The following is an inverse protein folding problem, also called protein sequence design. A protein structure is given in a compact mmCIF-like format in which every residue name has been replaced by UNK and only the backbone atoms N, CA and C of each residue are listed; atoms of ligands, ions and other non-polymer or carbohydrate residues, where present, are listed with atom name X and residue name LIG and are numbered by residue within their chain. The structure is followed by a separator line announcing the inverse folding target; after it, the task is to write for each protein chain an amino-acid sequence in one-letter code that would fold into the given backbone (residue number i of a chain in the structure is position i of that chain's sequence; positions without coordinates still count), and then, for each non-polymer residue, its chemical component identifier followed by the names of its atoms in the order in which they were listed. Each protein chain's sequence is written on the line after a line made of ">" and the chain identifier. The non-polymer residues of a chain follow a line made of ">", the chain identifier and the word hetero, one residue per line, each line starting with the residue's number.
data_IF_063146252907
#
_entry.id   IF_063146252907
#
_cell.length_a   1.000
_cell.length_b   1.000
_cell.length_c   1.000
_cell.angle_alpha   90.00
_cell.angle_beta   90.00
_cell.angle_gamma   90.00
#
_symmetry.space_group_name_H-M   'P 1'
#
loop_
_entity.id
_entity.type
_entity.pdbx_description
1 polymer ?
#
# COMPACT_ATOMS: atom_id res chain seq x y z
N UNK A 1 -62.28 -37.40 13.57
CA UNK A 1 -60.95 -36.31 13.35
C UNK A 1 -61.26 -35.51 14.85
N UNK A 2 -60.07 -35.86 15.62
CA UNK A 2 -60.23 -35.52 17.39
C UNK A 2 -60.53 -33.62 17.06
N UNK A 3 -61.28 -32.83 17.95
CA UNK A 3 -61.46 -31.88 18.04
C UNK A 3 -60.33 -30.80 18.94
N UNK A 4 -59.68 -29.68 18.52
CA UNK A 4 -59.18 -29.26 18.83
C UNK A 4 -59.72 -27.83 20.03
N UNK A 5 -59.07 -28.25 21.65
CA UNK A 5 -59.81 -26.99 22.31
C UNK A 5 -58.84 -25.72 22.16
N UNK A 6 -59.74 -24.44 22.88
CA UNK A 6 -59.09 -23.43 22.25
C UNK A 6 -58.64 -22.83 23.68
N UNK A 7 -57.43 -22.81 23.18
CA UNK A 7 -56.17 -22.24 24.33
C UNK A 7 -56.56 -20.47 24.41
N UNK A 8 -56.58 -20.73 25.94
CA UNK A 8 -57.26 -19.00 26.37
C UNK A 8 -55.37 -18.73 26.83
N UNK A 9 -55.20 -17.35 25.79
CA UNK A 9 -54.27 -16.94 25.84
C UNK A 9 -54.05 -15.80 27.46
N UNK A 10 -53.63 -16.59 28.52
CA UNK A 10 -53.16 -15.91 30.05
C UNK A 10 -52.06 -15.63 30.02
N UNK A 11 -52.34 -14.11 29.74
CA UNK A 11 -50.74 -13.04 30.18
C UNK A 11 -50.82 -13.20 31.72
N UNK A 12 -49.46 -14.50 31.84
CA UNK A 12 -48.87 -14.87 33.32
C UNK A 12 -48.41 -13.21 33.42
N UNK A 13 -48.64 -12.60 34.45
CA UNK A 13 -47.81 -12.11 35.60
C UNK A 13 -46.46 -11.90 35.42
N UNK A 14 -45.67 -11.61 35.32
CA UNK A 14 -43.91 -11.30 35.38
C UNK A 14 -44.11 -11.88 36.97
N UNK A 15 -43.47 -13.08 37.13
CA UNK A 15 -42.93 -13.61 38.58
C UNK A 15 -42.01 -12.76 39.02
N UNK A 16 -42.10 -12.05 40.14
CA UNK A 16 -41.08 -11.30 40.57
C UNK A 16 -39.85 -12.23 41.37
N UNK A 17 -38.59 -12.68 40.32
CA UNK A 17 -37.65 -13.80 40.91
C UNK A 17 -36.72 -12.94 41.46
N UNK A 18 -36.34 -13.50 43.20
CA UNK A 18 -35.59 -13.24 43.64
C UNK A 18 -33.95 -13.42 43.11
N UNK A 19 -32.99 -12.60 43.44
CA UNK A 19 -31.45 -12.58 42.35
C UNK A 19 -31.25 -14.02 42.85
N UNK A 20 -30.80 -14.82 44.11
CA UNK A 20 -30.31 -15.75 44.59
C UNK A 20 -31.11 -17.15 43.82
N UNK A 21 -32.44 -16.95 43.41
CA UNK A 21 -33.07 -18.34 42.95
C UNK A 21 -32.36 -18.78 42.28
N UNK A 22 -32.94 -20.67 42.02
CA UNK A 22 -32.41 -21.27 41.12
C UNK A 22 -33.04 -20.80 39.73
N UNK A 23 -34.42 -20.28 39.24
CA UNK A 23 -35.09 -19.70 38.26
C UNK A 23 -33.67 -18.51 37.62
N UNK A 24 -33.69 -17.59 38.74
CA UNK A 24 -32.68 -16.58 38.38
C UNK A 24 -31.13 -17.11 37.56
N UNK A 25 -30.58 -18.03 38.64
CA UNK A 25 -29.28 -18.65 38.32
C UNK A 25 -29.29 -19.37 37.04
N UNK A 26 -30.98 -20.08 36.76
CA UNK A 26 -30.65 -20.68 35.24
C UNK A 26 -30.59 -19.76 34.08
N UNK A 27 -31.59 -18.44 34.50
CA UNK A 27 -31.89 -17.29 33.50
C UNK A 27 -29.72 -16.60 33.65
N UNK A 28 -29.52 -16.49 33.88
CA UNK A 28 -28.12 -15.92 33.93
C UNK A 28 -27.22 -16.54 33.38
N UNK A 29 -27.13 -18.28 33.94
CA UNK A 29 -26.42 -19.03 32.55
C UNK A 29 -26.89 -18.95 31.50
N UNK A 30 -28.09 -18.99 30.81
CA UNK A 30 -28.60 -18.96 29.77
C UNK A 30 -27.92 -17.52 29.28
N UNK A 31 -27.96 -16.22 29.76
CA UNK A 31 -27.21 -15.15 29.26
C UNK A 31 -26.33 -15.03 29.07
N UNK A 32 -25.50 -15.58 29.84
CA UNK A 32 -23.95 -16.11 29.83
C UNK A 32 -23.70 -17.12 29.01
N UNK A 33 -24.59 -18.23 28.36
CA UNK A 33 -24.06 -19.12 27.42
C UNK A 33 -24.64 -18.22 25.75
N UNK A 34 -25.03 -17.18 25.84
CA UNK A 34 -25.79 -16.56 24.95
C UNK A 34 -24.85 -15.72 24.28
N UNK A 35 -24.47 -15.07 25.20
CA UNK A 35 -23.24 -13.79 25.42
C UNK A 35 -21.61 -14.55 24.68
N UNK A 36 -21.54 -15.57 25.35
CA UNK A 36 -20.51 -16.37 25.04
C UNK A 36 -20.68 -17.16 23.18
N UNK A 37 -22.02 -17.36 23.27
CA UNK A 37 -22.33 -17.98 21.67
C UNK A 37 -22.17 -16.34 20.64
N UNK A 38 -22.55 -15.15 21.34
CA UNK A 38 -22.37 -14.06 20.36
C UNK A 38 -21.26 -13.28 19.83
N UNK A 39 -20.37 -13.60 21.20
CA UNK A 39 -19.12 -13.11 21.27
C UNK A 39 -18.31 -14.10 20.29
N UNK A 40 -18.10 -15.45 20.31
CA UNK A 40 -17.42 -16.11 19.82
C UNK A 40 -17.95 -15.85 17.85
N UNK A 41 -19.20 -15.74 18.03
CA UNK A 41 -19.61 -15.02 16.32
C UNK A 41 -18.87 -14.27 15.88
N UNK A 42 -19.08 -13.22 16.29
CA UNK A 42 -18.17 -11.75 16.10
C UNK A 42 -16.72 -11.55 16.07
N UNK A 43 -16.34 -12.60 17.20
CA UNK A 43 -14.62 -12.70 16.95
C UNK A 43 -14.40 -13.51 15.87
N UNK A 44 -15.19 -14.38 15.42
CA UNK A 44 -15.08 -15.08 14.24
C UNK A 44 -15.00 -14.35 12.89
N UNK A 45 -16.10 -13.73 12.98
CA UNK A 45 -16.67 -12.67 11.87
C UNK A 45 -15.22 -11.41 11.45
N UNK A 46 -14.86 -11.27 13.05
CA UNK A 46 -13.90 -9.66 13.10
C UNK A 46 -12.49 -10.43 12.21
N UNK A 47 -12.00 -11.59 13.09
CA UNK A 47 -11.09 -12.58 12.81
C UNK A 47 -10.39 -12.67 10.83
N UNK A 48 -12.23 -13.36 10.43
CA UNK A 48 -12.06 -13.58 8.98
C UNK A 48 -12.03 -12.12 8.81
N UNK A 49 -10.87 -11.53 8.11
CA UNK A 49 -10.94 -10.53 7.35
C UNK A 49 -11.52 -11.54 5.51
N UNK A 50 -13.08 -10.83 5.11
CA UNK A 50 -13.27 -11.62 4.57
C UNK A 50 -12.41 -11.19 2.68
N UNK A 51 -12.48 -12.30 2.18
CA UNK A 51 -11.18 -11.98 1.26
C UNK A 51 -11.72 -11.04 -0.07
N UNK A 52 -12.92 -10.92 0.37
CA UNK A 52 -13.51 -9.79 -1.10
C UNK A 52 -13.54 -8.52 -0.64
N UNK A 53 -13.86 -8.24 0.84
CA UNK A 53 -13.37 -6.77 1.74
C UNK A 53 -12.49 -6.40 1.44
N UNK A 54 -11.01 -7.33 1.24
CA UNK A 54 -9.72 -6.94 1.08
C UNK A 54 -9.63 -6.56 -0.16
N UNK A 55 -9.85 -7.91 -1.12
CA UNK A 55 -9.46 -7.20 -2.36
C UNK A 55 -10.19 -5.66 -2.82
N UNK A 56 -11.50 -5.63 -2.45
CA UNK A 56 -12.47 -4.31 -2.73
C UNK A 56 -11.54 -2.97 -2.13
N UNK A 57 -11.32 -3.10 -1.29
CA UNK A 57 -10.16 -2.28 -0.67
C UNK A 57 -8.97 -1.73 -0.95
N UNK A 58 -8.47 -3.26 -1.35
CA UNK A 58 -6.94 -3.06 -2.04
C UNK A 58 -7.49 -2.04 -3.52
N UNK A 59 -7.96 -2.99 -4.19
CA UNK A 59 -8.63 -1.71 -5.49
C UNK A 59 -8.89 -0.43 -5.13
N UNK A 60 -9.84 0.04 -4.17
CA UNK A 60 -9.98 1.28 -3.96
C UNK A 60 -8.82 1.96 -3.83
N UNK A 61 -7.57 1.27 -3.05
CA UNK A 61 -6.19 2.11 -2.94
C UNK A 61 -5.42 2.33 -4.02
N UNK A 62 -5.77 1.60 -5.23
CA UNK A 62 -5.03 1.40 -6.35
C UNK A 62 -5.21 2.23 -7.15
N UNK A 63 -6.81 2.73 -7.46
CA UNK A 63 -7.43 3.42 -8.27
C UNK A 63 -7.40 5.04 -7.99
N UNK A 64 -7.60 5.97 -8.80
CA UNK A 64 -7.33 6.90 -8.57
C UNK A 64 -8.53 7.88 -8.37
N UNK A 65 -8.88 8.60 -7.78
CA UNK A 65 -10.04 9.60 -7.82
C UNK A 65 -11.13 10.25 -8.77
N UNK A 66 -9.50 10.90 -9.69
CA UNK A 66 -10.14 11.51 -11.30
C UNK A 66 -10.38 9.71 -12.23
N UNK A 67 -9.80 8.92 -12.06
CA UNK A 67 -10.09 8.02 -12.70
C UNK A 67 -11.61 7.55 -13.30
N UNK A 68 -12.38 8.37 -14.68
CA UNK A 68 -13.32 8.02 -14.92
C UNK A 68 -13.96 6.60 -15.45
N UNK A 69 -13.08 5.76 -16.24
CA UNK A 69 -13.22 4.92 -17.07
C UNK A 69 -11.91 4.14 -16.48
N UNK A 70 -12.21 3.01 -16.30
CA UNK A 70 -10.66 1.76 -16.08
C UNK A 70 -11.09 0.71 -17.73
N UNK A 71 -10.29 0.55 -18.00
CA UNK A 71 -10.24 -0.91 -19.23
C UNK A 71 -9.56 -1.96 -19.03
N UNK A 72 -10.36 -2.79 -19.77
CA UNK A 72 -10.39 -4.43 -19.08
C UNK A 72 -8.70 -4.84 -19.10
N UNK A 73 -7.81 -4.29 -19.95
CA UNK A 73 -6.24 -4.18 -19.67
C UNK A 73 -5.81 -3.58 -18.73
N UNK A 74 -6.54 -2.83 -17.99
CA UNK A 74 -5.48 -1.97 -16.69
C UNK A 74 -6.58 -2.71 -15.61
N UNK A 75 -7.93 -3.88 -15.86
CA UNK A 75 -8.26 -4.54 -14.89
C UNK A 75 -7.21 -5.90 -14.82
N UNK A 76 -6.33 -6.19 -15.93
CA UNK A 76 -5.38 -7.20 -15.63
C UNK A 76 -4.11 -6.97 -15.33
N UNK A 77 -3.54 -5.43 -15.08
CA UNK A 77 -2.52 -4.54 -14.50
C UNK A 77 -2.76 -4.49 -12.79
N UNK A 78 -4.08 -4.57 -12.95
CA UNK A 78 -4.18 -4.01 -11.09
C UNK A 78 -4.36 -5.47 -10.11
N UNK A 79 -4.97 -6.66 -11.34
CA UNK A 79 -5.27 -7.75 -10.61
C UNK A 79 -3.66 -8.70 -10.48
N UNK A 80 -2.69 -8.24 -11.35
CA UNK A 80 -1.08 -8.87 -11.10
C UNK A 80 -0.96 -8.25 -10.49
N UNK A 81 -0.91 -6.89 -10.39
CA UNK A 81 -0.45 -5.95 -8.94
C UNK A 81 -0.82 -6.43 -7.44
N UNK A 82 -1.91 -6.77 -7.33
CA UNK A 82 -2.28 -7.09 -6.51
C UNK A 82 -2.15 -8.68 -6.62
N UNK A 83 -1.57 -9.38 -6.70
CA UNK A 83 -1.23 -10.65 -6.60
C UNK A 83 0.24 -10.57 -6.17
N UNK A 84 1.01 -9.69 -6.84
CA UNK A 84 2.37 -9.57 -5.84
C UNK A 84 2.78 -8.26 -5.09
N UNK A 85 1.55 -8.34 -4.59
CA UNK A 85 1.40 -7.59 -3.07
C UNK A 85 2.31 -8.29 -2.07
N UNK A 86 2.41 -9.54 -1.95
CA UNK A 86 2.85 -10.09 -0.89
C UNK A 86 4.61 -10.32 -1.32
N UNK A 87 4.46 -9.91 -2.24
CA UNK A 87 6.53 -10.49 -3.15
C UNK A 87 7.59 -9.68 -1.90
N UNK A 88 6.95 -8.36 -2.03
CA UNK A 88 8.32 -8.10 -0.98
C UNK A 88 8.94 -7.95 0.45
N UNK A 89 7.45 -8.60 0.87
CA UNK A 89 7.21 -9.17 2.49
C UNK A 89 7.75 -10.39 1.85
N UNK A 90 7.97 -11.08 1.60
CA UNK A 90 8.34 -12.71 1.33
C UNK A 90 9.70 -12.97 1.09
N UNK A 91 10.20 -11.59 0.20
CA UNK A 91 11.66 -11.39 -0.04
C UNK A 91 12.26 -11.03 1.32
N UNK A 92 11.45 -10.43 2.09
CA UNK A 92 11.90 -9.33 3.65
C UNK A 92 12.37 -10.63 4.30
N UNK A 93 11.43 -11.36 4.22
CA UNK A 93 11.69 -12.82 5.56
C UNK A 93 12.80 -13.56 4.76
N UNK A 94 12.97 -14.19 3.61
CA UNK A 94 13.74 -15.01 2.99
C UNK A 94 15.15 -14.09 3.06
N UNK A 95 15.37 -12.72 3.07
CA UNK A 95 16.45 -12.46 3.54
C UNK A 95 17.15 -12.19 4.87
N UNK A 96 15.83 -12.09 5.61
CA UNK A 96 16.34 -12.27 6.92
C UNK A 96 16.77 -13.88 7.51
N UNK A 97 16.54 -14.80 6.80
CA UNK A 97 16.59 -16.12 7.04
C UNK A 97 18.16 -16.75 6.02
N UNK A 98 18.53 -15.73 5.52
CA UNK A 98 19.40 -15.75 5.04
C UNK A 98 20.74 -14.94 5.83
N UNK A 99 20.73 -14.12 6.59
CA UNK A 99 21.37 -13.18 7.79
C UNK A 99 21.34 -13.96 8.58
N UNK A 100 19.98 -14.17 9.44
CA UNK A 100 20.32 -15.27 11.06
C UNK A 100 20.19 -16.91 10.40
N UNK A 101 21.07 -17.62 10.52
CA UNK A 101 21.15 -18.86 10.68
C UNK A 101 20.24 -19.59 11.61
N UNK A 102 19.05 -19.17 12.20
CA UNK A 102 17.80 -19.64 12.65
C UNK A 102 16.88 -19.87 11.92
N UNK A 103 16.12 -20.34 11.25
CA UNK A 103 14.80 -20.41 10.71
C UNK A 103 13.44 -20.15 11.55
N UNK A 104 13.82 -18.82 12.43
CA UNK A 104 12.57 -18.12 13.49
C UNK A 104 10.94 -18.07 12.46
N UNK A 105 11.01 -17.98 11.49
CA UNK A 105 9.60 -17.00 11.21
C UNK A 105 8.89 -18.43 10.06
N UNK A 106 9.47 -19.47 9.75
CA UNK A 106 8.93 -20.70 9.11
C UNK A 106 7.31 -20.78 8.59
N UNK A 107 6.50 -20.82 10.00
CA UNK A 107 4.93 -20.93 9.64
C UNK A 107 4.62 -19.31 9.38
N UNK A 108 5.15 -18.29 9.46
CA UNK A 108 4.66 -17.15 8.59
C UNK A 108 5.07 -17.03 7.11
N UNK A 109 6.22 -17.46 6.67
CA UNK A 109 6.33 -17.85 5.11
C UNK A 109 5.96 -18.93 5.00
N UNK A 110 5.31 -20.28 5.39
CA UNK A 110 4.55 -21.17 4.95
C UNK A 110 3.29 -20.48 4.60
N UNK A 111 2.56 -19.26 5.42
CA UNK A 111 1.51 -19.09 5.17
C UNK A 111 1.43 -18.16 3.91
N UNK A 112 2.63 -17.34 3.64
CA UNK A 112 2.42 -16.39 3.00
C UNK A 112 2.79 -17.12 1.30
N UNK A 113 3.75 -18.24 1.67
CA UNK A 113 3.65 -18.96 0.01
C UNK A 113 2.36 -19.93 0.00
N UNK A 114 1.57 -20.13 1.01
CA UNK A 114 0.47 -20.87 0.38
C UNK A 114 -0.56 -19.75 -0.35
N UNK A 115 -0.53 -18.35 0.49
CA UNK A 115 -1.34 -17.33 0.05
C UNK A 115 -1.21 -17.28 -1.66
N UNK A 116 0.13 -16.77 -1.77
CA UNK A 116 0.54 -16.43 -3.13
C UNK A 116 -0.41 -17.57 -3.78
N UNK A 117 0.11 -18.84 -4.16
CA UNK A 117 -0.01 -20.13 -4.62
C UNK A 117 -1.58 -20.43 -4.58
N UNK A 118 -2.40 -19.99 -3.68
CA UNK A 118 -3.86 -20.11 -3.81
C UNK A 118 -4.42 -19.02 -4.87
N UNK A 119 -3.92 -17.82 -4.49
CA UNK A 119 -4.37 -16.46 -5.17
C UNK A 119 -4.35 -16.36 -6.58
N UNK A 120 -2.79 -17.28 -6.96
CA UNK A 120 -2.30 -17.59 -8.09
C UNK A 120 -3.11 -18.65 -8.78
N UNK A 121 -3.13 -19.89 -8.38
CA UNK A 121 -4.47 -20.33 -8.66
C UNK A 121 -5.35 -19.96 -9.21
N UNK A 122 -6.21 -19.43 -8.27
CA UNK A 122 -7.28 -18.48 -8.37
C UNK A 122 -7.49 -17.79 -9.70
N UNK A 123 -6.59 -17.39 -9.99
CA UNK A 123 -6.00 -16.58 -11.32
C UNK A 123 -6.38 -17.10 -12.41
N UNK A 124 -5.61 -18.04 -12.08
CA UNK A 124 -5.56 -19.30 -13.94
C UNK A 124 -7.04 -19.54 -14.04
N UNK A 125 -7.74 -20.17 -13.16
CA UNK A 125 -9.39 -20.46 -13.28
C UNK A 125 -10.08 -19.50 -13.45
N UNK A 126 -10.05 -18.61 -12.88
CA UNK A 126 -10.91 -17.62 -12.77
C UNK A 126 -10.90 -16.67 -11.63
N UNK A 127 -10.30 -15.68 -11.19
CA UNK A 127 -10.13 -14.88 -9.92
C UNK A 127 -11.49 -13.17 -10.06
N UNK A 128 -12.39 -13.75 -8.87
CA UNK A 128 -13.52 -12.67 -8.81
C UNK A 128 -12.73 -11.31 -8.48
N UNK A 129 -13.08 -10.73 -9.44
CA UNK A 129 -13.38 -9.12 -8.81
C UNK A 129 -14.08 -8.59 -9.16
N UNK A 130 -14.25 -7.16 -8.52
CA UNK A 130 -15.44 -6.28 -9.03
C UNK A 130 -15.05 -5.26 -10.52
N UNK A 131 -15.95 -5.44 -11.65
CA UNK A 131 -15.53 -4.83 -12.52
C UNK A 131 -15.60 -3.41 -12.70
N UNK A 132 -14.25 -2.77 -12.46
CA UNK A 132 -13.87 -1.38 -12.72
C UNK A 132 -14.37 -0.69 -13.79
N UNK A 133 -14.81 -1.72 -15.06
CA UNK A 133 -15.54 -1.23 -16.09
C UNK A 133 -16.41 -0.13 -16.06
N UNK A 134 -17.85 -1.02 -15.21
CA UNK A 134 -18.82 -0.16 -15.14
C UNK A 134 -18.39 0.87 -13.84
N UNK A 135 -19.08 2.05 -14.80
CA UNK A 135 -18.42 3.46 -13.87
C UNK A 135 -19.36 3.10 -12.77
N UNK A 136 -20.64 2.50 -12.41
CA UNK A 136 -21.50 2.31 -11.07
C UNK A 136 -20.78 1.74 -10.53
N UNK A 137 -20.10 0.40 -10.70
CA UNK A 137 -18.98 -0.26 -9.35
C UNK A 137 -17.97 0.88 -9.40
N UNK A 138 -17.29 0.94 -10.59
CA UNK A 138 -16.31 2.13 -10.01
C UNK A 138 -16.27 3.15 -8.73
N UNK A 139 -17.78 3.35 -8.97
CA UNK A 139 -17.91 4.91 -7.94
C UNK A 139 -18.62 4.07 -6.42
N UNK A 140 -18.65 2.83 -6.53
CA UNK A 140 -19.21 2.37 -5.29
C UNK A 140 -17.77 1.61 -4.45
N UNK A 141 -17.00 1.31 -5.76
CA UNK A 141 -15.51 1.05 -4.81
C UNK A 141 -14.88 2.17 -4.51
N UNK A 142 -14.93 3.37 -5.45
CA UNK A 142 -14.07 4.44 -4.67
C UNK A 142 -14.93 4.94 -3.29
N UNK A 143 -15.79 4.69 -3.53
CA UNK A 143 -16.73 5.01 -1.59
C UNK A 143 -16.74 4.02 -0.68
N UNK A 144 -15.97 3.15 -1.48
CA UNK A 144 -15.36 1.77 0.07
C UNK A 144 -15.42 2.24 1.23
N UNK A 145 -15.99 1.35 2.55
CA UNK A 145 -15.61 2.13 3.48
C UNK A 145 -15.05 0.52 4.31
N UNK A 146 -15.25 -0.34 3.53
CA UNK A 146 -14.81 -1.66 4.56
C UNK A 146 -15.83 -2.61 5.07
N UNK A 147 -17.11 -1.88 4.42
CA UNK A 147 -18.55 -2.33 4.75
C UNK A 147 -18.99 -3.61 3.86
N UNK A 148 -18.96 -4.86 4.43
CA UNK A 148 -19.74 -5.96 3.54
C UNK A 148 -21.26 -5.96 2.95
N UNK A 149 -21.98 -4.51 3.81
CA UNK A 149 -23.26 -4.45 3.27
C UNK A 149 -22.91 -4.26 1.85
N UNK A 150 -21.84 -3.41 1.18
CA UNK A 150 -21.75 -3.27 0.04
C UNK A 150 -21.68 -4.28 -1.04
N UNK A 151 -21.13 -5.05 -0.42
CA UNK A 151 -20.41 -6.47 -1.74
C UNK A 151 -21.82 -6.75 -2.51
N UNK A 152 -22.73 -7.14 -2.03
CA UNK A 152 -23.92 -7.38 -2.76
C UNK A 152 -24.48 -6.41 -3.99
N UNK A 153 -23.62 -5.03 -3.83
CA UNK A 153 -24.41 -3.81 -5.29
C UNK A 153 -23.22 -3.92 -6.23
N UNK A 154 -21.93 -4.65 -5.87
CA UNK A 154 -20.85 -4.47 -6.70
C UNK A 154 -21.00 -5.62 -7.62
N UNK A 155 -21.15 -4.85 -9.15
CA UNK A 155 -20.85 -6.11 -10.01
C UNK A 155 -19.47 -7.02 -10.01
N UNK A 156 -19.61 -8.45 -9.78
CA UNK A 156 -18.18 -8.81 -9.59
C UNK A 156 -18.14 -9.97 -11.01
N UNK A 157 -16.63 -9.31 -11.33
CA UNK A 157 -16.41 -10.70 -12.74
C UNK A 157 -15.23 -11.11 -12.24
N UNK A 158 -15.33 -12.35 -12.81
CA UNK A 158 -13.95 -13.55 -12.82
C UNK A 158 -13.77 -13.06 -14.59
N UNK A 159 -11.78 -12.84 -14.01
CA UNK A 159 -10.97 -12.80 -14.75
C UNK A 159 -9.79 -13.70 -15.04
N UNK A 160 -9.38 -14.26 -15.90
CA UNK A 160 -8.53 -15.00 -16.26
C UNK A 160 -7.54 -14.86 -16.78
N UNK A 161 -6.43 -15.73 -16.62
CA UNK A 161 -5.13 -15.09 -16.91
C UNK A 161 -4.21 -15.81 -18.45
N UNK A 162 -5.66 -16.55 -19.07
CA UNK A 162 -5.68 -16.75 -20.40
C UNK A 162 -6.04 -15.82 -21.53
N UNK A 163 -6.86 -15.07 -20.74
CA UNK A 163 -7.19 -14.14 -21.88
C UNK A 163 -5.89 -13.08 -22.62
N UNK A 164 -6.19 -13.21 -23.87
CA UNK A 164 -5.24 -12.38 -24.67
C UNK A 164 -4.90 -10.61 -24.40
N UNK A 165 -6.09 -10.04 -23.29
CA UNK A 165 -5.63 -9.11 -22.97
C UNK A 165 -5.02 -9.04 -21.20
N UNK A 166 -4.98 -10.44 -20.65
CA UNK A 166 -3.82 -10.37 -19.66
C UNK A 166 -2.63 -10.73 -20.19
N UNK A 167 -2.56 -10.76 -20.85
CA UNK A 167 -0.79 -11.32 -21.84
C UNK A 167 -0.66 -9.81 -22.02
N UNK A 168 -0.99 -8.64 -22.80
CA UNK A 168 -1.08 -7.63 -23.09
C UNK A 168 -0.82 -6.67 -21.85
N UNK A 169 -1.35 -6.76 -20.46
CA UNK A 169 -1.52 -6.36 -19.63
C UNK A 169 -0.06 -7.03 -18.66
N UNK A 170 -0.27 -7.82 -18.86
CA UNK A 170 1.56 -8.08 -18.35
C UNK A 170 2.51 -7.96 -18.84
N UNK A 171 2.69 -7.40 -20.11
CA UNK A 171 3.56 -6.29 -21.20
C UNK A 171 3.47 -5.55 -20.31
N UNK A 172 2.52 -4.29 -20.58
CA UNK A 172 2.41 -3.62 -19.89
C UNK A 172 2.99 -3.15 -18.31
N UNK A 173 2.49 -3.82 -17.85
CA UNK A 173 3.29 -3.80 -16.00
C UNK A 173 4.64 -4.24 -16.06
N UNK A 174 5.27 -4.73 -16.95
CA UNK A 174 6.80 -4.87 -17.52
C UNK A 174 7.52 -3.75 -18.01
N UNK A 175 6.99 -3.09 -18.68
CA UNK A 175 7.10 -2.10 -18.99
C UNK A 175 7.48 -0.36 -18.48
N UNK A 176 6.05 -0.65 -16.99
CA UNK A 176 6.01 0.26 -16.00
C UNK A 176 6.84 0.33 -15.38
N UNK A 177 7.37 -1.47 -14.41
CA UNK A 177 8.06 -1.34 -13.83
C UNK A 177 10.00 -1.31 -14.37
N UNK A 178 9.85 -1.65 -15.78
CA UNK A 178 11.18 -0.87 -16.22
C UNK A 178 11.49 0.58 -16.22
N UNK A 179 10.47 1.26 -16.45
CA UNK A 179 10.54 2.40 -16.72
C UNK A 179 11.19 3.35 -15.03
N UNK A 180 9.97 2.80 -14.52
CA UNK A 180 10.25 2.98 -12.54
C UNK A 180 11.88 2.26 -12.27
N UNK A 181 12.24 1.99 -12.77
CA UNK A 181 13.72 1.05 -12.75
C UNK A 181 14.61 2.21 -13.03
N UNK A 182 14.59 2.15 -14.51
CA UNK A 182 15.81 3.11 -14.91
C UNK A 182 15.33 4.58 -14.20
N UNK A 183 14.57 5.24 -14.12
CA UNK A 183 14.27 6.48 -13.31
C UNK A 183 14.89 6.22 -12.25
N UNK A 184 14.67 5.59 -11.19
CA UNK A 184 16.30 5.23 -9.73
C UNK A 184 17.24 5.11 -10.12
N UNK A 185 17.57 4.57 -11.22
CA UNK A 185 18.66 4.35 -11.83
C UNK A 185 19.72 5.94 -11.94
N UNK A 186 18.60 6.21 -13.06
CA UNK A 186 19.03 8.36 -13.20
C UNK A 186 19.15 8.61 -11.95
N UNK A 187 18.65 9.11 -10.63
CA UNK A 187 18.55 9.61 -10.08
C UNK A 187 19.81 8.78 -9.00
N UNK A 188 19.63 8.04 -9.00
CA UNK A 188 21.38 7.40 -8.46
C UNK A 188 22.57 8.00 -9.31
N UNK A 189 22.60 7.64 -10.66
CA UNK A 189 23.69 8.27 -11.04
C UNK A 189 24.11 9.99 -10.81
N UNK A 190 22.82 10.35 -10.99
CA UNK A 190 22.89 11.86 -10.80
C UNK A 190 23.28 12.36 -8.90
N UNK A 191 22.82 11.53 -8.22
CA UNK A 191 22.57 11.54 -7.21
C UNK A 191 24.74 11.47 -6.79
N UNK A 192 25.23 10.46 -7.56
CA UNK A 192 27.23 10.04 -7.60
C UNK A 192 27.40 11.40 -8.23
N UNK A 193 27.64 11.31 -9.30
CA UNK A 193 27.80 12.80 -9.90
C UNK A 193 28.13 14.42 -9.26
N UNK A 194 26.70 13.88 -8.39
CA UNK A 194 27.09 15.65 -7.68
C UNK A 194 27.80 15.33 -6.23
N UNK A 195 27.62 14.33 -5.71
CA UNK A 195 28.65 13.68 -4.60
C UNK A 195 30.08 14.15 -5.21
N UNK A 196 30.65 13.49 -6.72
CA UNK A 196 31.58 13.73 -6.87
C UNK A 196 31.83 14.66 -7.57
N UNK A 197 30.93 15.74 -7.60
CA UNK A 197 31.65 17.47 -8.05
C UNK A 197 31.91 17.81 -6.82
N UNK A 198 31.11 17.67 -5.82
CA UNK A 198 31.28 18.21 -4.32
C UNK A 198 32.21 17.89 -3.40
N UNK A 199 33.36 16.24 -4.02
CA UNK A 199 34.25 16.04 -3.52
C UNK A 199 35.51 16.80 -4.19
N UNK A 200 35.42 16.95 -5.69
CA UNK A 200 36.13 18.03 -6.44
C UNK A 200 36.28 19.37 -6.11
N UNK A 201 36.10 20.04 -5.30
CA UNK A 201 35.73 21.43 -5.09
C UNK A 201 36.85 22.00 -4.69
N UNK A 202 37.30 21.02 -2.84
CA UNK A 202 38.01 21.37 -2.08
C UNK A 202 39.48 21.38 -2.83
N UNK A 203 39.40 19.95 -3.24
CA UNK A 203 41.09 19.48 -4.01
C UNK A 203 41.50 20.40 -5.20
N UNK A 204 40.55 21.18 -5.83
CA UNK A 204 40.95 22.38 -7.09
C UNK A 204 41.35 23.25 -6.35
N UNK A 205 40.46 23.92 -4.85
CA UNK A 205 40.81 24.80 -4.56
C UNK A 205 42.56 24.97 -3.94
N UNK A 206 42.76 23.51 -3.26
CA UNK A 206 44.08 23.56 -2.66
C UNK A 206 44.79 23.50 -3.80
N UNK A 207 44.82 22.94 -4.94
CA UNK A 207 45.51 22.61 -6.31
C UNK A 207 46.00 24.20 -6.76
N UNK A 208 44.74 25.12 -6.91
CA UNK A 208 44.91 26.05 -7.26
C UNK A 208 46.01 26.94 -6.38
N UNK A 209 45.55 26.98 -4.74
CA UNK A 209 46.67 27.48 -3.73
C UNK A 209 47.95 27.36 -3.79
N UNK A 210 48.22 25.68 -4.23
CA UNK A 210 50.08 25.33 -4.57
C UNK A 210 50.03 25.74 -5.61
N UNK A 211 49.34 26.06 -6.86
CA UNK A 211 50.01 26.76 -8.21
C UNK A 211 50.37 28.24 -7.61
N UNK A 212 49.11 29.00 -7.04
CA UNK A 212 49.96 30.53 -6.80
C UNK A 212 51.44 30.60 -5.54
N UNK A 213 51.53 29.73 -5.57
CA UNK A 213 52.55 29.55 -4.14
C UNK A 213 54.06 29.34 -4.53
N UNK A 214 54.40 29.00 -5.99
CA UNK A 214 55.82 28.44 -6.20
C UNK A 214 55.95 29.43 -7.98
N UNK A 215 55.37 30.61 -8.33
CA UNK A 215 56.09 31.35 -9.70
C UNK A 215 54.82 32.75 -9.34
N UNK A 216 55.34 33.44 -7.86
CA UNK A 216 55.02 34.82 -7.78
C UNK A 216 56.25 35.74 -9.09
N UNK A 217 56.01 36.13 -10.43
CA UNK A 217 57.04 36.97 -10.00
C UNK A 217 57.61 38.29 -9.36
N UNK A 218 58.29 38.42 -9.06
CA UNK A 218 58.69 39.80 -8.26
C UNK A 218 58.30 40.99 -9.36
N UNK A 219 56.99 41.44 -8.55
CA UNK A 219 57.21 42.85 -9.67
C UNK A 219 57.57 43.86 -8.70
N UNK A 220 58.64 44.01 -8.93
CA UNK A 220 59.65 45.43 -8.83
C UNK A 220 58.33 46.65 -8.62
N UNK A 221 57.61 47.31 -7.33
CA UNK A 221 57.18 48.25 -6.99
C UNK A 221 57.98 49.73 -7.47
N UNK A 222 58.35 49.89 -8.52
CA UNK A 222 59.51 51.34 -9.27
C UNK A 222 58.76 51.82 -10.41
N UNK A 223 57.35 51.78 -10.80
CA UNK A 223 56.53 52.98 -11.48
C UNK A 223 55.39 53.48 -11.43
N UNK A 224 54.96 53.86 -10.14
CA UNK A 224 53.75 54.81 -10.18
C UNK A 224 53.87 56.53 -9.95
N UNK A 225 54.61 57.10 -10.90
CA UNK A 225 54.68 58.63 -10.68
C UNK A 225 53.09 58.98 -10.60
N UNK A 226 52.64 59.71 -9.67
CA UNK A 226 51.52 60.12 -9.37
C UNK A 226 51.41 61.56 -9.44
N UNK A 227 51.66 61.78 -11.02
CA UNK A 227 51.64 63.68 -11.40
C UNK A 227 49.99 64.12 -11.03
N UNK A 228 50.44 64.68 -9.87
CA UNK A 228 49.24 66.03 -9.49
C UNK A 228 49.13 67.27 -10.48
N UNK A 229 48.24 67.32 -11.00
CA UNK A 229 48.38 68.95 -11.53
C UNK A 229 47.64 69.51 -11.20
N UNK A 230 48.06 71.32 -10.83
CA UNK A 230 48.23 72.08 -10.03
C UNK A 230 46.76 72.75 -10.35
N UNK A 231 45.93 73.47 -9.45
CA UNK A 231 44.97 74.13 -9.18
C UNK A 231 45.06 75.52 -10.03
N UNK A 232 44.11 75.42 -10.94
CA UNK A 232 43.30 77.30 -11.55
C UNK A 232 42.24 77.56 -11.17
N UNK A 233 42.59 78.69 -10.37
CA UNK A 233 41.44 79.78 -10.23
C UNK A 233 40.82 80.48 -11.41
N UNK A 234 39.99 80.64 -11.92
CA UNK A 234 39.65 81.73 -12.60
C UNK A 234 37.79 81.53 -12.78
N UNK A 235 37.06 82.26 -12.03
CA UNK A 235 35.91 83.24 -12.41
C UNK A 235 35.17 82.90 -14.00
N UNK A 236 33.79 82.75 -13.24
CA UNK A 236 32.27 83.64 -13.79
C UNK A 236 31.51 83.15 -13.64
#
# INVERSE_FOLDING_TARGET
>A
MPKLKPAKAAVKAEKVIHPESREAKRMARSVLRLNRVTMSKDDHAHRQVDPLVQRVSWFQQHVSTETTQVLEVEMHVLIQAYLRRNDQQLDEIRQEHASRKSRTKAAREDALDARIASETAEYNSGFQAPDLTVHKTLELVKNFSGNKAVLPALRMRSFKKSSAVAVQAEAMLQDIMAHHEQERLAEEQQLAEQQQQQQQQPQELQQQLQYTGSDAPMFDASAVNLGIPPSDESAC
#
